data_IF_398895622559
#
_entry.id   IF_398895622559
#
_cell.length_a   1.000
_cell.length_b   1.000
_cell.length_c   1.000
_cell.angle_alpha   90.00
_cell.angle_beta   90.00
_cell.angle_gamma   90.00
#
_symmetry.space_group_name_H-M   'P 1'
#
loop_
_entity.id
_entity.type
_entity.pdbx_description
1 polymer ?
#
# COMPACT_ATOMS: atom_id res chain seq x y z
N UNK A 1 44.09 23.18 -58.47
CA UNK A 1 44.76 21.85 -59.00
C UNK A 1 44.57 21.36 -57.19
N UNK A 2 43.91 19.71 -57.31
CA UNK A 2 43.07 19.30 -56.58
C UNK A 2 44.28 18.31 -55.57
N UNK A 3 43.73 17.44 -54.33
CA UNK A 3 43.05 16.84 -54.33
C UNK A 3 42.37 16.55 -53.31
N UNK A 4 41.36 15.27 -53.58
CA UNK A 4 41.00 13.95 -52.58
C UNK A 4 39.94 14.04 -51.29
N UNK A 5 39.24 13.05 -52.03
CA UNK A 5 38.27 12.41 -50.78
C UNK A 5 38.94 11.74 -49.56
N UNK A 6 37.62 12.01 -48.60
CA UNK A 6 37.51 10.20 -48.49
C UNK A 6 35.88 10.15 -47.92
N UNK A 7 35.22 9.14 -48.97
CA UNK A 7 33.82 8.55 -48.23
C UNK A 7 33.68 8.70 -46.65
N UNK A 8 32.68 8.81 -45.97
CA UNK A 8 31.79 8.50 -44.61
C UNK A 8 31.52 7.29 -44.60
N UNK A 9 31.49 6.71 -43.86
CA UNK A 9 30.62 4.91 -43.39
C UNK A 9 29.24 4.81 -43.67
N UNK A 10 29.22 3.85 -44.53
CA UNK A 10 27.21 3.93 -43.90
C UNK A 10 27.19 3.11 -42.55
N UNK A 11 26.13 4.45 -42.25
CA UNK A 11 25.48 3.82 -40.75
C UNK A 11 24.10 3.17 -40.73
N UNK A 12 24.46 1.74 -40.92
CA UNK A 12 23.28 0.90 -40.88
C UNK A 12 22.37 1.56 -39.62
N UNK A 13 21.63 2.06 -39.59
CA UNK A 13 20.04 2.34 -38.76
C UNK A 13 19.00 1.37 -38.98
N UNK A 14 19.51 -0.21 -38.27
CA UNK A 14 18.35 -1.34 -38.33
C UNK A 14 17.58 -0.81 -37.25
N UNK A 15 16.78 0.22 -38.15
CA UNK A 15 14.79 0.20 -37.38
C UNK A 15 14.61 -1.39 -37.61
N UNK A 16 13.91 -1.55 -36.00
CA UNK A 16 13.01 -2.73 -35.69
C UNK A 16 13.27 -3.37 -34.88
N UNK A 17 12.87 -3.20 -33.39
CA UNK A 17 12.11 -4.06 -32.76
C UNK A 17 12.03 -3.63 -31.50
N UNK A 18 10.83 -2.59 -31.45
CA UNK A 18 10.36 -1.74 -30.67
C UNK A 18 9.03 -2.00 -30.26
N UNK A 19 8.42 -3.58 -30.42
CA UNK A 19 7.23 -3.90 -30.22
C UNK A 19 6.71 -5.17 -29.75
N UNK A 20 7.67 -5.78 -29.12
CA UNK A 20 7.06 -7.05 -28.35
C UNK A 20 7.44 -7.40 -26.80
N UNK A 21 8.47 -6.28 -26.37
CA UNK A 21 8.81 -6.13 -25.17
C UNK A 21 7.41 -5.94 -24.08
N UNK A 22 6.54 -4.65 -24.92
CA UNK A 22 5.34 -4.37 -23.54
C UNK A 22 4.80 -5.31 -23.18
N UNK A 23 4.25 -6.06 -23.49
CA UNK A 23 2.96 -7.26 -23.46
C UNK A 23 3.38 -8.18 -22.04
N UNK A 24 4.86 -8.23 -21.93
CA UNK A 24 4.93 -8.80 -21.02
C UNK A 24 5.05 -8.85 -19.97
N UNK A 25 5.41 -7.04 -19.61
CA UNK A 25 5.18 -6.36 -18.34
C UNK A 25 3.78 -6.52 -17.85
N UNK A 26 2.80 -6.26 -18.98
CA UNK A 26 1.75 -5.33 -18.39
C UNK A 26 0.80 -6.74 -18.17
N UNK A 27 1.27 -8.28 -18.34
CA UNK A 27 0.83 -9.54 -17.65
C UNK A 27 1.05 -10.00 -16.41
N UNK A 28 2.60 -9.50 -15.75
CA UNK A 28 3.21 -10.14 -14.65
C UNK A 28 2.56 -8.70 -13.43
N UNK A 29 2.36 -7.45 -13.84
CA UNK A 29 1.09 -6.38 -13.09
C UNK A 29 0.02 -7.29 -12.83
N UNK A 30 -1.08 -7.47 -14.09
CA UNK A 30 -2.29 -7.62 -13.66
C UNK A 30 -2.38 -9.43 -13.28
N UNK A 31 -1.36 -9.83 -13.41
CA UNK A 31 -1.61 -11.28 -12.45
C UNK A 31 -1.55 -11.08 -10.94
N UNK A 32 -0.72 -10.35 -10.47
CA UNK A 32 -0.65 -9.31 -8.88
C UNK A 32 -1.40 -9.06 -8.64
N UNK A 33 -2.81 -8.48 -8.73
CA UNK A 33 -3.59 -8.19 -8.13
C UNK A 33 -4.59 -9.19 -7.64
N UNK A 34 -4.10 -10.25 -8.76
CA UNK A 34 -5.24 -11.25 -8.48
C UNK A 34 -5.20 -12.03 -7.44
N UNK A 35 -3.59 -12.59 -7.33
CA UNK A 35 -3.17 -13.12 -6.09
C UNK A 35 -3.39 -13.24 -4.48
N UNK A 36 -3.88 -11.45 -4.50
CA UNK A 36 -4.73 -11.17 -3.06
C UNK A 36 -5.13 -11.06 -2.77
N UNK A 37 -6.58 -12.18 -3.77
CA UNK A 37 -7.53 -12.63 -2.85
C UNK A 37 -7.58 -14.15 -3.22
N UNK A 38 -6.70 -14.91 -3.05
CA UNK A 38 -6.67 -16.64 -2.91
C UNK A 38 -5.75 -16.76 -2.07
N UNK A 39 -5.29 -16.24 -1.19
CA UNK A 39 -4.72 -16.26 0.21
C UNK A 39 -3.63 -17.58 0.48
N UNK A 40 -3.12 -17.80 -0.65
CA UNK A 40 -2.11 -18.55 -1.09
C UNK A 40 -0.68 -18.14 -1.22
N UNK A 41 0.23 -17.55 0.18
CA UNK A 41 1.52 -17.36 0.30
C UNK A 41 1.58 -17.96 1.85
N UNK A 42 2.57 -19.08 2.27
CA UNK A 42 3.06 -19.81 3.43
C UNK A 42 3.68 -18.72 3.89
N UNK A 43 3.35 -17.95 4.71
CA UNK A 43 4.55 -16.58 5.21
C UNK A 43 4.41 -17.79 6.82
N UNK A 44 5.10 -18.65 7.19
CA UNK A 44 5.93 -18.88 8.19
C UNK A 44 6.98 -17.78 8.75
N UNK A 45 6.47 -16.67 9.20
CA UNK A 45 6.91 -15.87 10.00
C UNK A 45 7.03 -16.04 11.20
N UNK A 46 8.34 -16.34 11.57
CA UNK A 46 8.33 -17.20 13.19
C UNK A 46 7.38 -15.79 14.10
N UNK A 47 5.97 -16.51 14.95
CA UNK A 47 5.28 -15.64 15.92
C UNK A 47 6.07 -15.15 17.68
N UNK A 48 7.29 -14.67 17.11
CA UNK A 48 8.07 -14.29 18.28
C UNK A 48 8.38 -13.05 17.82
N UNK A 49 7.69 -12.72 17.07
CA UNK A 49 7.57 -10.68 17.32
C UNK A 49 6.65 -10.84 18.67
N UNK A 50 6.72 -10.26 19.41
CA UNK A 50 5.83 -9.59 20.93
C UNK A 50 4.24 -9.74 20.31
N UNK A 51 3.67 -10.77 20.09
CA UNK A 51 2.16 -10.73 19.89
C UNK A 51 1.44 -9.38 20.43
N UNK A 52 1.38 -8.50 19.77
CA UNK A 52 0.68 -7.69 20.51
C UNK A 52 -1.00 -8.42 19.83
N UNK A 53 -1.58 -8.24 21.51
CA UNK A 53 -2.99 -8.89 21.90
C UNK A 53 -3.61 -7.65 20.84
N UNK A 54 -5.10 -8.59 20.34
CA UNK A 54 -5.96 -7.44 19.86
C UNK A 54 -6.97 -6.85 21.24
N UNK A 55 -6.95 -7.08 22.08
CA UNK A 55 -7.64 -6.39 23.37
C UNK A 55 -7.34 -5.15 23.66
N UNK A 56 -8.39 -4.43 23.90
CA UNK A 56 -8.57 -3.05 24.08
C UNK A 56 -8.26 -2.93 25.34
N UNK A 57 -6.53 -2.50 25.52
CA UNK A 57 -6.25 -1.90 26.88
C UNK A 57 -6.57 -0.72 27.68
N UNK A 58 -7.25 0.07 26.34
CA UNK A 58 -8.12 1.27 26.91
C UNK A 58 -9.48 1.10 27.69
N UNK A 59 -10.06 0.12 27.23
CA UNK A 59 -11.68 -0.14 27.66
C UNK A 59 -11.92 -0.22 29.36
N UNK A 60 -12.92 0.59 29.94
CA UNK A 60 -13.29 1.13 31.05
C UNK A 60 -12.41 1.34 31.77
N UNK A 61 -11.30 1.83 31.73
CA UNK A 61 -10.27 2.92 31.84
C UNK A 61 -10.82 4.74 32.18
N UNK A 62 -10.50 5.28 33.18
CA UNK A 62 -10.81 6.48 33.11
C UNK A 62 -10.25 7.62 31.95
N UNK A 63 -11.04 8.16 31.67
CA UNK A 63 -10.72 9.43 31.07
C UNK A 63 -11.40 10.60 30.71
N UNK A 64 -10.71 11.66 30.27
CA UNK A 64 -10.58 13.29 30.02
C UNK A 64 -10.89 13.66 28.76
N UNK A 65 -11.75 14.89 28.22
CA UNK A 65 -11.69 15.69 27.57
C UNK A 65 -11.81 17.10 27.84
N UNK A 66 -11.47 17.83 26.91
CA UNK A 66 -11.72 19.00 27.21
C UNK A 66 -13.00 19.81 26.84
N UNK A 67 -13.80 19.17 25.86
CA UNK A 67 -15.01 19.20 25.85
C UNK A 67 -15.62 18.11 25.26
N UNK A 68 -17.41 17.68 25.81
CA UNK A 68 -18.34 16.71 24.92
C UNK A 68 -18.94 17.61 24.33
N UNK A 69 -19.95 17.13 23.09
CA UNK A 69 -20.57 17.87 22.66
C UNK A 69 -21.97 18.01 23.38
N UNK A 70 -22.44 16.92 23.99
CA UNK A 70 -23.82 16.71 25.42
C UNK A 70 -23.20 15.41 25.86
N UNK A 71 -23.74 15.10 27.06
CA UNK A 71 -24.05 14.13 28.17
C UNK A 71 -23.86 12.62 27.30
N UNK A 72 -24.26 12.45 26.46
CA UNK A 72 -24.54 11.25 25.31
C UNK A 72 -23.41 10.65 24.70
N UNK A 73 -22.34 11.56 24.56
CA UNK A 73 -21.12 11.42 23.75
C UNK A 73 -19.77 11.59 24.64
N UNK A 74 -19.47 11.55 25.66
CA UNK A 74 -18.59 11.37 27.05
C UNK A 74 -17.07 10.91 26.30
N UNK A 75 -16.10 11.59 26.81
CA UNK A 75 -14.77 10.68 26.34
C UNK A 75 -14.90 9.09 26.91
N UNK A 76 -15.65 8.50 27.94
CA UNK A 76 -15.52 7.06 27.94
C UNK A 76 -16.01 6.53 27.22
N UNK A 77 -16.90 7.06 26.44
CA UNK A 77 -17.32 6.52 24.59
C UNK A 77 -16.56 5.90 23.57
N UNK A 78 -15.40 6.59 23.84
CA UNK A 78 -14.79 5.80 22.62
C UNK A 78 -13.79 5.24 22.87
N UNK A 79 -14.42 4.14 24.19
CA UNK A 79 -13.42 3.01 24.29
C UNK A 79 -14.12 1.98 25.27
N UNK A 80 -15.44 2.19 25.41
CA UNK A 80 -16.48 1.33 25.84
C UNK A 80 -16.70 0.28 25.66
N UNK A 81 -16.59 -0.43 24.49
CA UNK A 81 -16.53 -1.83 24.13
C UNK A 81 -17.57 -1.55 23.04
N UNK A 82 -18.39 -0.81 22.91
CA UNK A 82 -19.83 -0.39 22.22
C UNK A 82 -19.33 0.25 21.03
N UNK A 83 -19.96 -0.58 20.23
CA UNK A 83 -19.64 0.13 18.44
C UNK A 83 -20.71 1.00 18.19
N UNK A 84 -21.66 1.25 18.68
CA UNK A 84 -22.78 2.00 18.48
C UNK A 84 -22.70 3.48 19.38
N UNK A 85 -21.60 3.27 20.42
CA UNK A 85 -21.20 4.80 21.38
C UNK A 85 -20.17 5.38 20.36
N UNK A 86 -19.80 6.98 20.78
CA UNK A 86 -18.66 7.58 20.67
C UNK A 86 -18.92 8.75 21.61
N UNK A 87 -17.48 9.64 21.92
CA UNK A 87 -16.99 11.08 21.63
C UNK A 87 -17.22 11.38 20.67
N UNK A 88 -17.76 12.87 20.75
CA UNK A 88 -17.91 14.05 20.17
C UNK A 88 -17.63 14.87 21.08
N UNK A 89 -17.11 16.53 20.07
CA UNK A 89 -16.68 17.52 20.50
C UNK A 89 -18.00 18.75 20.70
N UNK A 90 -18.32 19.49 21.53
CA UNK A 90 -19.03 20.81 21.11
C UNK A 90 -18.88 21.93 19.93
#
# INVERSE_FOLDING_TARGET
MPPSSPPHPAYGRSRGRRGRSGLVAAALVALSTFAAVTGVVPTTYSAAAAACGTANVAEGRPSSASSAENAASPASAAFDGNTGTRWSSA
#
